data_IF_659116807223
#
_entry.id   IF_659116807223
#
_cell.length_a   1.000
_cell.length_b   1.000
_cell.length_c   1.000
_cell.angle_alpha   90.00
_cell.angle_beta   90.00
_cell.angle_gamma   90.00
#
_symmetry.space_group_name_H-M   'P 1'
#
loop_
_entity.id
_entity.type
_entity.pdbx_description
1 polymer ?
#
# COMPACT_ATOMS: atom_id res chain seq x y z
N UNK A 1 -12.20 11.73 -0.24
CA UNK A 1 -10.67 10.98 -0.18
C UNK A 1 -10.08 11.66 1.18
N UNK A 2 -10.43 12.19 1.78
CA UNK A 2 -9.91 12.78 3.47
C UNK A 2 -10.23 12.37 4.36
N UNK A 3 -11.82 11.89 4.19
CA UNK A 3 -12.01 10.94 4.66
C UNK A 3 -11.60 9.43 5.00
N UNK A 4 -11.11 9.10 4.13
CA UNK A 4 -9.85 7.31 4.09
C UNK A 4 -9.24 7.80 5.04
N UNK A 5 -8.31 8.85 5.28
CA UNK A 5 -7.66 9.27 5.70
C UNK A 5 -7.59 8.72 7.22
N UNK A 6 -8.64 10.01 7.78
CA UNK A 6 -9.58 9.75 9.28
C UNK A 6 -9.98 8.51 9.65
N UNK A 7 -10.48 7.47 8.55
CA UNK A 7 -11.32 6.41 8.88
C UNK A 7 -9.83 5.38 9.37
N UNK A 8 -8.30 5.60 8.90
CA UNK A 8 -7.09 5.02 8.81
C UNK A 8 -6.96 4.80 10.76
N UNK A 9 -6.86 6.55 10.54
CA UNK A 9 -6.46 7.69 12.31
C UNK A 9 -7.15 6.72 13.26
N UNK A 10 -8.54 6.30 12.83
CA UNK A 10 -9.72 6.19 13.61
C UNK A 10 -9.64 4.38 13.98
N UNK A 11 -9.04 4.36 13.14
CA UNK A 11 -9.29 2.55 13.25
C UNK A 11 -8.04 2.45 14.36
N UNK A 12 -8.33 1.44 15.60
CA UNK A 12 -7.86 0.76 16.53
C UNK A 12 -6.63 -0.28 16.53
N UNK A 13 -6.88 -0.72 14.98
CA UNK A 13 -5.13 -1.25 14.26
C UNK A 13 -4.62 -0.46 13.25
N UNK A 14 -5.37 0.11 12.71
CA UNK A 14 -4.59 1.02 11.42
C UNK A 14 -3.60 2.05 11.30
N UNK A 15 -4.27 3.15 12.08
CA UNK A 15 -3.82 4.52 12.71
C UNK A 15 -2.39 3.75 13.47
N UNK A 16 -2.61 3.18 14.50
CA UNK A 16 -0.90 2.86 15.53
C UNK A 16 0.04 2.02 14.17
N UNK A 17 -0.27 0.90 13.93
CA UNK A 17 0.54 0.13 12.55
C UNK A 17 1.19 1.26 11.97
N UNK A 18 0.17 1.90 11.24
CA UNK A 18 1.15 3.15 10.17
C UNK A 18 2.16 4.29 10.91
N UNK A 19 1.84 4.62 12.31
CA UNK A 19 2.83 5.04 12.85
C UNK A 19 3.85 4.58 13.22
N UNK A 20 3.88 3.29 14.04
CA UNK A 20 4.27 2.29 14.34
C UNK A 20 5.60 2.57 12.56
N UNK A 21 5.11 2.38 11.78
CA UNK A 21 6.12 1.67 10.21
C UNK A 21 6.66 2.86 10.22
N UNK A 22 6.04 4.29 10.02
CA UNK A 22 6.89 5.11 9.96
C UNK A 22 7.66 5.72 11.28
N UNK A 23 7.62 5.74 12.15
CA UNK A 23 8.19 5.72 13.26
C UNK A 23 9.86 5.01 13.45
N UNK A 24 9.22 3.59 13.04
CA UNK A 24 10.59 2.62 13.09
C UNK A 24 11.15 3.21 11.55
N UNK A 25 11.38 4.25 10.70
CA UNK A 25 11.87 4.02 9.73
C UNK A 25 11.25 3.51 8.32
N UNK A 26 10.72 2.52 8.46
CA UNK A 26 9.52 1.75 7.38
C UNK A 26 9.38 2.42 6.08
N UNK A 27 9.20 1.84 4.82
CA UNK A 27 9.13 2.83 3.76
C UNK A 27 7.61 1.73 3.23
N UNK A 28 6.66 2.73 2.98
CA UNK A 28 5.50 2.31 2.37
C UNK A 28 5.18 1.80 1.00
N UNK A 29 4.42 1.40 1.01
CA UNK A 29 3.90 0.65 -0.25
C UNK A 29 2.49 0.45 -0.31
N UNK A 30 2.29 0.84 -1.47
CA UNK A 30 0.24 0.56 -2.13
C UNK A 30 0.46 -1.08 -2.57
N UNK A 31 0.23 -1.84 -2.25
CA UNK A 31 -0.31 -3.02 -3.19
C UNK A 31 -1.54 -3.47 -3.93
N UNK A 32 -1.99 -3.02 -4.72
CA UNK A 32 -3.37 -3.30 -4.90
C UNK A 32 -3.20 -4.90 -5.88
N UNK A 33 -4.43 -5.39 -5.65
CA UNK A 33 -4.10 -7.26 -5.71
C UNK A 33 -6.14 -7.58 -5.89
N UNK A 34 -6.19 -8.77 -6.32
CA UNK A 34 -7.40 -8.84 -6.83
C UNK A 34 -7.69 -10.74 -5.86
N UNK A 35 -8.38 -11.25 -4.76
CA UNK A 35 -8.38 -12.42 -4.46
C UNK A 35 -8.70 -13.38 -5.13
N UNK A 36 -8.52 -13.36 -6.14
CA UNK A 36 -8.70 -14.58 -7.18
C UNK A 36 -8.99 -14.03 -8.33
N UNK A 37 -9.36 -14.71 -9.70
CA UNK A 37 -10.59 -14.21 -10.75
C UNK A 37 -11.23 -12.78 -10.66
N UNK A 38 -10.89 -11.75 -11.53
CA UNK A 38 -12.11 -10.52 -10.54
C UNK A 38 -13.05 -10.72 -10.46
N UNK A 39 -13.55 -10.33 -9.54
CA UNK A 39 -14.83 -10.95 -8.91
C UNK A 39 -15.64 -9.38 -8.99
N UNK A 40 -17.24 -9.79 -8.16
CA UNK A 40 -17.91 -8.83 -8.32
C UNK A 40 -16.90 -7.77 -7.14
N UNK A 41 -16.24 -7.84 -5.97
CA UNK A 41 -15.81 -7.11 -4.69
C UNK A 41 -14.37 -6.60 -5.85
N UNK A 42 -14.11 -6.25 -7.40
CA UNK A 42 -12.85 -5.65 -7.60
C UNK A 42 -11.77 -6.14 -7.00
N UNK A 43 -11.31 -5.40 -7.09
CA UNK A 43 -9.39 -5.23 -6.44
C UNK A 43 -9.43 -3.95 -5.03
N UNK A 44 -8.64 -4.91 -4.37
CA UNK A 44 -8.28 -4.17 -2.65
C UNK A 44 -7.12 -3.30 -3.27
N UNK A 45 -6.92 -2.80 -2.50
CA UNK A 45 -5.13 -2.11 -2.01
C UNK A 45 -5.45 -2.15 -0.25
N UNK A 46 -3.99 -2.46 -0.55
CA UNK A 46 -2.80 -2.93 0.89
C UNK A 46 -2.28 -1.81 1.07
N UNK A 47 -1.73 -1.30 2.18
CA UNK A 47 -1.34 0.27 2.52
C UNK A 47 0.23 -0.84 3.30
N UNK A 48 0.93 -1.42 2.77
CA UNK A 48 2.17 -2.16 3.57
C UNK A 48 3.35 -1.04 3.84
N UNK A 49 4.45 -1.59 4.94
CA UNK A 49 5.62 -1.34 4.99
C UNK A 49 6.26 -2.45 4.46
N UNK A 50 7.67 -2.20 3.43
CA UNK A 50 8.55 -2.83 2.71
C UNK A 50 9.37 -3.08 3.87
N UNK A 51 9.79 -4.27 4.53
CA UNK A 51 10.49 -4.74 4.81
C UNK A 51 11.61 -5.56 4.16
N UNK A 52 13.19 -5.45 4.68
CA UNK A 52 14.27 -5.61 4.17
C UNK A 52 14.67 -6.83 5.01
N UNK A 53 15.46 -7.85 4.46
CA UNK A 53 16.34 -8.72 4.50
C UNK A 53 16.03 -9.51 6.15
N UNK A 54 14.40 -10.07 5.97
CA UNK A 54 14.08 -10.81 7.24
C UNK A 54 13.80 -12.29 6.79
N UNK A 55 14.71 -12.24 5.20
CA UNK A 55 14.41 -13.46 4.69
C UNK A 55 15.53 -13.56 3.71
N UNK A 56 16.39 -15.08 3.53
CA UNK A 56 17.35 -15.38 2.69
C UNK A 56 17.01 -14.95 1.13
N UNK A 57 15.65 -14.68 1.08
CA UNK A 57 14.92 -15.04 -0.21
C UNK A 57 15.27 -13.03 -0.60
N UNK A 58 14.99 -12.34 0.47
CA UNK A 58 14.72 -10.96 0.61
C UNK A 58 16.09 -10.23 0.55
N UNK A 59 17.34 -11.09 1.42
CA UNK A 59 18.56 -10.62 1.10
C UNK A 59 19.14 -10.55 0.04
N UNK A 60 18.95 -11.81 -1.02
CA UNK A 60 19.29 -11.75 -2.40
C UNK A 60 18.61 -11.24 -3.20
N UNK A 61 17.64 -10.43 -2.85
CA UNK A 61 16.84 -9.12 -3.69
C UNK A 61 15.79 -10.50 -4.47
N UNK A 62 15.53 -11.65 -4.26
CA UNK A 62 14.44 -12.73 -4.79
C UNK A 62 13.37 -12.35 -4.49
N UNK A 63 13.12 -11.89 -3.71
CA UNK A 63 11.28 -11.08 -3.43
C UNK A 63 11.50 -9.93 -2.33
N UNK A 64 10.36 -9.16 -2.44
CA UNK A 64 9.95 -8.04 -1.58
C UNK A 64 9.29 -8.53 -0.44
N UNK A 65 10.09 -8.31 0.94
CA UNK A 65 9.21 -8.48 1.76
C UNK A 65 7.70 -7.26 1.91
N UNK A 66 6.51 -7.85 2.29
CA UNK A 66 5.65 -7.05 2.23
C UNK A 66 4.67 -7.57 3.47
N UNK A 67 4.60 -6.47 4.51
CA UNK A 67 3.74 -6.40 5.49
C UNK A 67 2.39 -5.55 5.22
N UNK A 68 1.29 -6.41 5.40
CA UNK A 68 0.22 -5.49 5.36
C UNK A 68 0.02 -4.61 6.44
N UNK A 69 -0.31 -3.69 6.99
CA UNK A 69 -0.52 -2.60 7.77
C UNK A 69 -2.03 -1.99 7.99
N UNK A 70 -2.90 -2.07 6.61
CA UNK A 70 -3.85 -1.82 6.32
C UNK A 70 -4.56 -2.16 5.09
N UNK A 71 -5.51 -2.63 5.03
CA UNK A 71 -6.44 -2.90 4.03
C UNK A 71 -7.78 -2.67 3.66
N UNK A 72 -7.60 -1.93 2.38
CA UNK A 72 -8.86 -1.46 1.51
C UNK A 72 -9.61 -2.33 0.89
N UNK A 73 -10.67 -2.69 0.72
CA UNK A 73 -11.47 -3.59 -0.34
C UNK A 73 -12.68 -2.63 -0.85
N UNK A 74 -12.47 -3.45 -2.28
CA UNK A 74 -13.27 -2.64 -2.72
C UNK A 74 -12.66 -1.25 -3.61
N UNK A 75 -11.40 -0.93 -3.74
CA UNK A 75 -11.00 -0.28 -4.08
C UNK A 75 -10.73 0.18 -5.70
N UNK A 76 -11.16 -0.86 -6.38
CA UNK A 76 -11.23 -0.42 -7.79
C UNK A 76 -12.07 -1.52 -8.30
N UNK A 77 -12.62 -1.41 -9.78
CA UNK A 77 -13.27 -2.31 -10.34
C UNK A 77 -12.11 -2.85 -11.77
N UNK A 78 -11.62 -2.41 -12.17
CA UNK A 78 -10.64 -2.70 -12.94
C UNK A 78 -9.43 -1.99 -12.22
N UNK A 79 -7.71 -2.82 -12.90
CA UNK A 79 -6.80 -2.42 -13.14
C UNK A 79 -6.63 -0.66 -13.21
N UNK A 80 -7.30 -0.26 -14.64
CA UNK A 80 -7.58 0.51 -15.06
C UNK A 80 -7.95 1.89 -14.01
N UNK A 81 -8.51 1.47 -13.48
CA UNK A 81 -9.37 2.47 -12.05
C UNK A 81 -8.18 2.70 -10.97
N UNK A 82 -7.87 0.99 -10.73
CA UNK A 82 -6.80 1.46 -9.59
C UNK A 82 -5.49 2.23 -9.89
N UNK A 83 -5.37 2.54 -10.14
CA UNK A 83 -3.26 3.00 -10.87
C UNK A 83 -4.03 4.71 -10.60
N UNK A 84 -4.68 5.25 -10.82
CA UNK A 84 -4.77 6.18 -10.43
C UNK A 84 -5.56 6.71 -9.24
N UNK A 85 -6.27 6.17 -8.46
CA UNK A 85 -6.44 5.76 -7.08
C UNK A 85 -5.85 5.78 -5.99
N UNK A 86 -4.51 4.65 -6.30
CA UNK A 86 -3.72 4.22 -5.94
C UNK A 86 -2.18 5.34 -5.41
N UNK A 87 -2.35 6.38 -7.25
CA UNK A 87 -1.66 7.31 -7.26
C UNK A 87 -2.22 8.55 -5.85
N UNK A 88 -3.37 8.69 -6.07
CA UNK A 88 -3.81 9.88 -5.05
C UNK A 88 -4.14 9.12 -3.66
N UNK A 89 -4.30 7.72 -3.35
CA UNK A 89 -4.54 7.88 -2.33
C UNK A 89 -3.02 7.99 -1.56
N UNK A 90 -1.59 7.65 -2.34
CA UNK A 90 -0.19 7.93 -2.09
C UNK A 90 0.34 9.15 -1.80
N UNK A 91 -0.42 10.19 -2.56
CA UNK A 91 -0.88 11.54 -2.59
C UNK A 91 -1.06 12.13 -0.91
N UNK A 92 -2.35 11.56 -0.76
CA UNK A 92 -2.58 11.70 0.36
C UNK A 92 -2.09 11.54 1.76
N UNK A 93 -1.37 9.92 1.60
CA UNK A 93 -0.47 9.41 2.37
C UNK A 93 0.85 10.14 2.74
N UNK A 94 1.48 10.61 1.34
CA UNK A 94 2.89 11.72 1.65
C UNK A 94 2.79 13.04 2.24
N UNK A 95 1.44 13.41 1.93
CA UNK A 95 0.96 14.82 2.63
C UNK A 95 0.70 14.99 4.12
N UNK A 96 0.16 14.02 4.34
CA UNK A 96 -0.64 13.69 5.67
C UNK A 96 0.64 13.63 6.58
N UNK A 97 2.03 12.21 6.06
CA UNK A 97 2.34 12.12 7.29
C UNK A 97 3.74 12.52 6.69
N UNK A 98 3.92 13.54 6.10
CA UNK A 98 4.77 14.30 5.28
C UNK A 98 6.22 13.46 5.16
N UNK A 99 5.52 12.50 3.83
CA UNK A 99 6.97 11.41 3.30
C UNK A 99 7.51 12.09 2.27
N UNK A 100 8.74 12.35 2.35
CA UNK A 100 9.41 12.59 0.89
C UNK A 100 9.05 12.32 -0.10
N UNK A 101 8.77 11.34 -0.30
CA UNK A 101 7.82 10.82 -1.72
C UNK A 101 6.88 10.02 -1.44
N UNK A 102 6.04 9.61 -2.00
CA UNK A 102 4.77 9.06 -2.72
C UNK A 102 4.70 8.11 -2.38
N UNK A 103 4.22 6.50 -1.93
CA UNK A 103 4.52 5.47 -1.51
C UNK A 103 4.51 4.99 -3.42
N UNK A 104 5.81 3.37 -3.24
CA UNK A 104 5.47 2.94 -4.73
C UNK A 104 4.58 1.98 -4.72
N UNK A 105 4.28 2.11 -6.23
CA UNK A 105 2.58 1.39 -6.48
C UNK A 105 2.80 -0.10 -6.63
N UNK A 106 2.39 -1.22 -6.18
CA UNK A 106 2.53 -2.54 -6.96
C UNK A 106 1.20 -3.28 -6.51
N UNK A 107 1.75 -4.19 -8.15
CA UNK A 107 0.23 -5.05 -8.57
C UNK A 107 0.57 -6.06 -8.30
N UNK A 108 -0.10 -7.07 -7.22
CA UNK A 108 0.07 -8.57 -6.79
C UNK A 108 1.17 -8.61 -6.25
N UNK A 109 1.95 -7.72 -5.17
CA UNK A 109 3.15 -8.01 -4.87
C UNK A 109 4.38 -7.97 -5.45
N UNK A 110 4.50 -7.22 -6.70
CA UNK A 110 4.88 -6.64 -7.51
C UNK A 110 5.14 -5.23 -7.55
N UNK A 111 6.31 -4.38 -7.84
CA UNK A 111 6.37 -3.09 -7.99
C UNK A 111 5.91 -2.89 -9.78
N UNK A 112 4.64 -2.30 -9.65
CA UNK A 112 4.08 -1.79 -11.13
C UNK A 112 4.95 -0.77 -11.75
N UNK A 113 5.16 -0.66 -12.72
CA UNK A 113 5.93 0.22 -13.79
C UNK A 113 5.44 1.46 -14.07
N UNK A 114 5.44 2.38 -13.10
CA UNK A 114 5.15 4.13 -13.11
C UNK A 114 6.16 4.41 -14.42
N UNK A 115 5.33 4.49 -16.00
CA UNK A 115 5.82 4.92 -16.96
C UNK A 115 6.03 6.15 -16.46
N UNK A 116 7.28 6.78 -16.37
CA UNK A 116 7.29 8.48 -16.26
C UNK A 116 7.22 8.75 -17.68
#
# INVERSE_FOLDING_TARGET
>A
MEDIIQKIEGHARYGPALRQALESGGTLVLNYHSHGPVGPEGYCVSICERRQGDSPRQLMGLEVGLEELVHIRGFGRSQDDCLPQCAALGDLLARHYQLDQPPEIFFQGKPYPTVN
#
